data_IF_959107769269
#
_entry.id   IF_959107769269
#
_cell.length_a   1.000
_cell.length_b   1.000
_cell.length_c   1.000
_cell.angle_alpha   90.00
_cell.angle_beta   90.00
_cell.angle_gamma   90.00
#
_symmetry.space_group_name_H-M   'P 1'
#
loop_
_entity.id
_entity.type
_entity.pdbx_description
1 polymer ?
#
# COMPACT_ATOMS: atom_id res chain seq x y z
N UNK A 1 12.44 16.64 -27.02
CA UNK A 1 11.25 15.87 -25.90
C UNK A 1 12.02 16.40 -24.51
N UNK A 2 13.11 15.83 -23.80
CA UNK A 2 13.59 16.33 -22.71
C UNK A 2 13.34 18.02 -22.18
N UNK A 3 13.75 18.57 -23.39
CA UNK A 3 13.79 20.41 -22.56
C UNK A 3 12.91 20.73 -22.44
N UNK A 4 11.50 20.05 -23.09
CA UNK A 4 10.24 20.61 -22.63
C UNK A 4 9.25 20.08 -21.38
N UNK A 5 10.33 19.17 -20.21
CA UNK A 5 9.54 19.21 -19.80
C UNK A 5 10.15 19.83 -18.53
N UNK A 6 9.19 19.94 -16.99
CA UNK A 6 9.13 20.60 -16.15
C UNK A 6 8.85 19.58 -14.86
N UNK A 7 10.36 18.99 -13.61
CA UNK A 7 9.93 18.68 -13.02
C UNK A 7 9.44 19.88 -11.52
N UNK A 8 8.55 19.75 -11.07
CA UNK A 8 8.11 20.11 -10.11
C UNK A 8 7.19 19.94 -9.00
N UNK A 9 7.17 20.50 -7.64
CA UNK A 9 6.06 19.96 -6.69
C UNK A 9 4.51 19.56 -7.26
N UNK A 10 4.02 18.70 -7.17
CA UNK A 10 2.79 18.40 -7.05
C UNK A 10 1.78 19.63 -6.75
N UNK A 11 0.39 20.30 -7.29
CA UNK A 11 -0.61 21.13 -6.75
C UNK A 11 -1.71 20.07 -7.16
N UNK A 12 -2.76 20.29 -6.35
CA UNK A 12 -3.85 19.98 -6.05
C UNK A 12 -4.53 19.45 -7.37
N UNK A 13 -4.33 20.88 -8.27
CA UNK A 13 -5.07 20.41 -10.05
C UNK A 13 -4.49 19.91 -10.53
N UNK A 14 -3.30 18.82 -10.17
CA UNK A 14 -2.73 17.92 -11.14
C UNK A 14 -2.99 16.66 -10.22
N UNK A 15 -4.38 16.20 -9.70
CA UNK A 15 -4.43 15.05 -8.88
C UNK A 15 -4.83 14.32 -9.91
N UNK A 16 -6.09 15.02 -11.41
CA UNK A 16 -6.49 14.33 -12.03
C UNK A 16 -5.63 14.04 -13.05
N UNK A 17 -4.63 14.66 -13.72
CA UNK A 17 -3.65 14.36 -14.74
C UNK A 17 -2.47 13.05 -13.54
N UNK A 18 -2.48 12.97 -12.42
CA UNK A 18 -1.61 12.23 -12.00
C UNK A 18 -2.54 10.76 -11.94
N UNK A 19 -3.94 10.77 -11.90
CA UNK A 19 -4.52 9.73 -11.61
C UNK A 19 -4.33 9.23 -13.08
N UNK A 20 -4.59 10.00 -14.24
CA UNK A 20 -4.75 9.32 -15.28
C UNK A 20 -3.23 8.45 -15.50
N UNK A 21 -2.37 9.43 -15.95
CA UNK A 21 -0.87 8.94 -15.64
C UNK A 21 -0.67 7.21 -15.13
N UNK A 22 -0.96 7.48 -14.10
CA UNK A 22 -0.42 6.19 -13.07
C UNK A 22 -1.31 5.27 -13.39
N UNK A 23 -2.47 5.30 -14.09
CA UNK A 23 -3.62 4.49 -14.38
C UNK A 23 -3.31 3.72 -15.81
N UNK A 24 -2.42 4.65 -16.54
CA UNK A 24 -1.91 3.85 -17.49
C UNK A 24 -0.74 3.21 -17.54
N UNK A 25 0.04 4.15 -16.67
CA UNK A 25 1.53 3.48 -16.78
C UNK A 25 1.83 2.29 -15.77
N UNK A 26 1.37 2.09 -14.93
CA UNK A 26 1.43 0.80 -13.83
C UNK A 26 0.68 -0.57 -14.09
N UNK A 27 -0.39 -0.91 -14.75
CA UNK A 27 -0.64 -1.79 -15.32
C UNK A 27 0.24 -2.50 -16.17
N UNK A 28 0.96 -4.13 -15.84
CA UNK A 28 1.87 -4.10 -16.46
C UNK A 28 1.26 -5.59 -17.40
N UNK A 29 -0.12 -6.29 -17.26
CA UNK A 29 -0.96 -7.08 -17.57
C UNK A 29 -2.53 -6.36 -18.33
N UNK A 30 -2.85 -7.32 -19.09
CA UNK A 30 -4.30 -6.32 -19.53
C UNK A 30 -5.72 -6.94 -19.13
N UNK A 31 -5.12 -8.29 -17.87
CA UNK A 31 -6.40 -7.76 -16.84
C UNK A 31 -5.99 -6.65 -15.68
N UNK A 32 -4.79 -6.47 -15.07
CA UNK A 32 -4.76 -5.30 -14.86
C UNK A 32 -5.18 -4.05 -15.10
N UNK A 33 -4.96 -3.85 -16.69
CA UNK A 33 -5.30 -2.75 -17.29
C UNK A 33 -7.28 -2.82 -17.53
N UNK A 34 -7.28 -3.82 -17.32
CA UNK A 34 -9.20 -4.01 -18.06
C UNK A 34 -9.87 -3.79 -16.10
N UNK A 35 -9.18 -4.27 -14.91
CA UNK A 35 -9.69 -3.78 -13.77
C UNK A 35 -9.66 -2.70 -13.40
N UNK A 36 -8.32 -1.48 -14.14
CA UNK A 36 -8.27 -0.30 -14.33
C UNK A 36 -9.53 0.34 -15.13
N UNK A 37 -9.94 -0.07 -15.97
CA UNK A 37 -10.55 0.19 -16.88
C UNK A 37 -12.22 0.83 -16.22
N UNK A 38 -12.65 -0.59 -15.52
CA UNK A 38 -13.55 -1.10 -14.78
C UNK A 38 -13.94 -0.35 -13.52
N UNK A 39 -13.03 0.57 -13.52
CA UNK A 39 -13.14 1.37 -11.36
C UNK A 39 -14.42 1.96 -11.49
N UNK A 40 -15.19 2.01 -10.34
CA UNK A 40 -16.23 3.13 -10.81
C UNK A 40 -15.58 4.22 -10.20
N UNK A 41 -16.85 5.50 -10.57
CA UNK A 41 -16.05 6.98 -10.10
C UNK A 41 -16.14 7.04 -8.71
N UNK A 42 -16.58 6.00 -7.97
CA UNK A 42 -16.24 6.20 -6.72
C UNK A 42 -14.94 5.67 -6.07
N UNK A 43 -14.75 4.69 -6.45
CA UNK A 43 -13.13 4.51 -6.38
C UNK A 43 -11.99 5.36 -7.49
N UNK A 44 -11.85 5.91 -8.39
CA UNK A 44 -11.52 7.28 -9.10
C UNK A 44 -11.61 8.14 -8.09
N UNK A 45 -12.48 8.92 -7.58
CA UNK A 45 -12.34 9.88 -6.62
C UNK A 45 -11.86 9.45 -5.33
N UNK A 46 -12.25 8.08 -4.90
CA UNK A 46 -10.95 8.10 -3.55
C UNK A 46 -9.54 7.54 -3.95
N UNK A 47 -9.38 7.60 -5.18
CA UNK A 47 -7.98 7.90 -5.38
C UNK A 47 -7.42 8.89 -5.31
N UNK A 48 -8.09 10.02 -5.81
CA UNK A 48 -7.74 11.23 -6.25
C UNK A 48 -7.30 11.71 -4.76
N UNK A 49 -8.81 11.40 -3.96
CA UNK A 49 -8.47 12.05 -2.56
C UNK A 49 -7.21 11.48 -1.72
N UNK A 50 -6.99 10.30 -2.09
CA UNK A 50 -5.63 9.94 -1.38
C UNK A 50 -4.13 10.85 -1.93
N UNK A 51 -4.44 11.45 -3.25
CA UNK A 51 -3.43 11.98 -3.61
C UNK A 51 -3.07 13.45 -2.93
N UNK A 52 -4.32 14.02 -2.51
CA UNK A 52 -4.90 15.37 -2.10
C UNK A 52 -4.17 15.42 -0.82
N UNK A 53 -4.97 14.07 0.41
CA UNK A 53 -4.58 13.94 1.58
C UNK A 53 -2.79 13.34 1.65
N UNK A 54 -1.99 12.97 0.52
CA UNK A 54 -0.37 13.41 0.86
C UNK A 54 0.24 14.75 0.70
N UNK A 55 -0.80 15.27 -0.47
CA UNK A 55 -0.45 17.08 -0.86
C UNK A 55 -0.56 17.54 0.96
N UNK A 56 -1.74 17.34 1.86
CA UNK A 56 -1.84 17.90 3.03
C UNK A 56 -0.79 18.03 3.80
N UNK A 57 -0.23 16.58 3.87
CA UNK A 57 0.55 15.98 4.82
C UNK A 57 2.16 16.16 4.54
N UNK A 58 2.63 15.68 3.06
CA UNK A 58 3.50 15.53 2.44
C UNK A 58 4.11 16.39 1.70
N UNK A 59 3.89 17.40 1.42
CA UNK A 59 3.75 18.22 -0.19
C UNK A 59 5.52 18.56 -0.30
N UNK A 60 6.48 18.17 0.44
CA UNK A 60 7.49 17.84 -0.25
C UNK A 60 8.05 16.63 -0.64
N UNK A 61 6.99 15.91 -0.39
CA UNK A 61 7.77 14.20 -1.21
C UNK A 61 6.68 14.28 -1.99
N UNK A 62 5.97 15.04 -2.51
CA UNK A 62 5.17 15.31 -3.62
C UNK A 62 5.61 15.94 -5.22
N UNK A 63 5.93 15.02 -5.91
CA UNK A 63 6.80 15.76 -7.64
C UNK A 63 5.68 14.71 -8.47
N UNK A 64 6.09 15.95 -9.34
CA UNK A 64 5.52 15.39 -10.59
C UNK A 64 6.42 16.42 -11.76
N UNK A 65 6.30 15.66 -12.93
CA UNK A 65 6.99 15.88 -14.21
C UNK A 65 5.80 16.13 -15.49
N UNK A 66 5.70 17.45 -15.88
CA UNK A 66 4.83 17.93 -16.58
C UNK A 66 5.29 18.36 -18.17
N UNK A 67 5.10 18.03 -19.35
CA UNK A 67 5.16 18.30 -20.21
C UNK A 67 4.18 19.64 -20.98
N UNK A 68 3.54 20.34 -20.80
CA UNK A 68 2.66 21.60 -20.81
C UNK A 68 1.61 21.16 -19.56
N UNK A 69 0.67 20.73 -20.18
CA UNK A 69 -0.44 20.69 -18.96
C UNK A 69 -0.54 18.93 -19.11
N UNK A 70 0.24 18.45 -19.82
CA UNK A 70 0.15 16.88 -19.38
C UNK A 70 1.33 16.42 -18.38
N UNK A 71 0.61 15.81 -17.23
CA UNK A 71 1.84 15.08 -16.12
C UNK A 71 2.45 13.81 -17.24
N UNK A 72 3.56 13.75 -17.12
CA UNK A 72 4.50 12.95 -18.00
C UNK A 72 5.11 12.11 -16.94
N UNK A 73 5.00 12.56 -15.69
CA UNK A 73 5.26 11.28 -14.35
C UNK A 73 5.00 11.62 -13.01
N UNK A 74 5.02 11.49 -12.20
CA UNK A 74 4.96 11.01 -10.94
C UNK A 74 5.56 10.41 -9.86
N UNK A 75 5.87 10.86 -8.57
CA UNK A 75 6.73 10.23 -7.15
C UNK A 75 6.09 11.49 -6.52
N UNK A 76 5.10 10.21 -5.63
CA UNK A 76 4.48 10.84 -4.24
C UNK A 76 5.06 9.81 -3.24
N UNK A 77 5.94 10.54 -2.38
CA UNK A 77 5.86 10.00 -1.21
C UNK A 77 5.95 10.34 0.20
N UNK A 78 5.50 9.97 1.04
CA UNK A 78 5.11 10.66 2.65
C UNK A 78 6.14 9.72 4.24
N UNK A 79 6.21 10.32 4.79
CA UNK A 79 7.11 10.70 5.76
C UNK A 79 6.40 9.85 7.06
N UNK A 80 6.13 8.92 8.01
CA UNK A 80 5.58 8.76 9.46
C UNK A 80 6.68 8.59 10.49
N UNK A 81 6.31 9.16 11.49
CA UNK A 81 7.91 8.58 12.47
C UNK A 81 8.89 8.57 12.33
N UNK A 82 9.47 9.04 11.10
CA UNK A 82 10.75 8.57 10.83
C UNK A 82 10.96 7.39 9.69
N UNK A 83 9.74 7.29 9.45
CA UNK A 83 9.65 6.23 7.97
C UNK A 83 9.25 6.42 6.79
N UNK A 84 10.03 6.72 5.66
CA UNK A 84 9.58 7.11 4.66
C UNK A 84 9.25 6.20 3.70
N UNK A 85 7.93 6.37 2.68
CA UNK A 85 7.21 5.63 2.00
C UNK A 85 7.34 5.72 0.37
N UNK A 86 7.36 5.40 -0.23
CA UNK A 86 6.78 5.91 -1.90
C UNK A 86 5.78 5.29 -2.27
N UNK A 87 4.84 6.05 -2.35
CA UNK A 87 3.43 5.29 -2.17
C UNK A 87 2.85 5.28 -3.87
N UNK A 88 3.33 6.31 -4.75
CA UNK A 88 3.15 6.42 -5.93
C UNK A 88 4.30 6.96 -6.65
N UNK A 89 4.71 5.87 -7.93
CA UNK A 89 5.55 6.26 -8.72
C UNK A 89 5.31 5.62 -10.01
N UNK A 90 5.34 6.43 -11.42
CA UNK A 90 4.98 6.05 -12.30
C UNK A 90 5.60 7.28 -13.25
N UNK A 91 6.22 6.36 -14.27
CA UNK A 91 6.59 7.69 -15.38
C UNK A 91 5.65 6.98 -16.83
N UNK A 92 4.95 7.80 -17.49
CA UNK A 92 4.04 7.76 -18.77
C UNK A 92 4.87 6.79 -19.38
N UNK A 93 4.35 5.91 -20.87
CA UNK A 93 5.49 5.13 -21.24
C UNK A 93 6.05 6.13 -22.93
N UNK A 94 5.51 6.98 -23.10
CA UNK A 94 6.34 7.48 -24.21
C UNK A 94 7.14 8.77 -23.91
N UNK A 95 7.64 8.69 -22.11
CA UNK A 95 9.13 9.42 -21.88
C UNK A 95 9.46 8.66 -20.81
N UNK A 96 9.35 7.74 -20.97
CA UNK A 96 10.30 6.27 -20.64
C UNK A 96 11.90 6.59 -21.43
N UNK A 97 13.03 5.91 -20.80
CA UNK A 97 14.17 6.43 -21.15
C UNK A 97 14.86 7.55 -21.50
N UNK A 98 14.24 8.66 -20.69
CA UNK A 98 14.30 10.31 -20.65
C UNK A 98 15.00 10.54 -19.50
N UNK A 99 15.57 9.94 -19.26
CA UNK A 99 16.21 10.11 -17.49
C UNK A 99 15.09 10.19 -16.18
N UNK A 100 13.52 10.33 -16.45
CA UNK A 100 12.64 11.25 -15.48
C UNK A 100 12.36 9.94 -14.79
N UNK A 101 12.35 8.87 -14.46
CA UNK A 101 12.22 8.28 -13.47
C UNK A 101 13.32 8.23 -12.36
N UNK A 102 14.67 8.09 -12.86
CA UNK A 102 15.64 8.97 -11.92
C UNK A 102 15.58 10.08 -11.39
N UNK A 103 15.08 10.76 -11.76
CA UNK A 103 14.84 12.50 -11.42
C UNK A 103 13.85 12.58 -10.70
N UNK A 104 12.32 11.96 -10.72
CA UNK A 104 11.53 12.08 -10.02
C UNK A 104 11.70 11.19 -8.28
N UNK A 105 12.23 9.84 -8.67
CA UNK A 105 12.83 9.64 -7.36
C UNK A 105 14.46 10.36 -6.74
N UNK A 106 14.81 10.83 -6.77
CA UNK A 106 15.70 11.41 -6.22
C UNK A 106 15.33 12.39 -5.99
N UNK A 107 14.13 12.98 -6.16
CA UNK A 107 13.58 14.36 -5.63
C UNK A 107 12.55 13.78 -4.47
N UNK A 108 11.85 12.59 -4.60
CA UNK A 108 11.04 12.18 -3.80
C UNK A 108 12.22 11.63 -2.42
N UNK A 109 13.28 10.90 -2.95
CA UNK A 109 14.20 10.75 -1.82
C UNK A 109 14.77 11.77 -0.69
N UNK A 110 15.26 13.34 -1.41
CA UNK A 110 15.56 14.01 -0.53
C UNK A 110 14.60 13.95 0.52
N UNK A 111 13.44 13.82 0.38
CA UNK A 111 12.11 13.48 1.33
C UNK A 111 12.56 12.63 3.21
N UNK A 112 13.30 11.83 1.93
CA UNK A 112 13.99 10.64 3.14
C UNK A 112 15.14 10.89 4.29
N UNK A 113 15.79 12.14 3.86
CA UNK A 113 16.54 12.85 5.34
C UNK A 113 16.18 12.84 6.42
N UNK A 114 16.87 11.96 7.33
CA UNK A 114 16.91 12.38 8.61
C UNK A 114 16.00 11.18 8.97
N UNK A 115 15.01 10.11 8.18
CA UNK A 115 14.46 9.18 8.06
C UNK A 115 15.49 8.04 8.59
N UNK A 116 14.88 6.66 9.58
CA UNK A 116 15.56 5.80 9.94
C UNK A 116 15.55 4.23 9.61
N UNK A 117 14.14 4.64 8.34
CA UNK A 117 13.74 3.35 7.66
C UNK A 117 12.86 3.95 6.35
N UNK A 118 12.56 3.04 5.03
CA UNK A 118 12.55 3.18 4.00
C UNK A 118 11.40 2.18 3.76
N UNK A 119 10.09 2.49 2.79
CA UNK A 119 9.51 1.01 2.09
C UNK A 119 9.01 1.63 0.83
N UNK A 120 8.49 0.85 0.17
CA UNK A 120 8.09 0.95 -1.46
C UNK A 120 6.90 -0.93 -1.46
N UNK A 121 6.02 -0.44 -1.89
CA UNK A 121 5.39 -1.43 -2.12
C UNK A 121 5.69 -1.66 -3.95
N UNK A 122 6.03 -2.48 -4.35
CA UNK A 122 6.34 -2.09 -5.87
C UNK A 122 5.81 -2.79 -6.70
N UNK A 123 5.50 -2.52 -8.13
CA UNK A 123 5.03 -3.21 -9.44
C UNK A 123 6.38 -4.65 -9.79
N UNK A 124 5.95 -5.87 -10.36
CA UNK A 124 7.12 -6.80 -10.73
C UNK A 124 7.80 -6.15 -12.08
N UNK A 125 7.98 -4.66 -12.33
CA UNK A 125 8.56 -3.98 -13.48
C UNK A 125 9.92 -4.06 -13.46
N UNK A 126 10.72 -4.66 -14.06
CA UNK A 126 12.19 -4.64 -13.90
C UNK A 126 12.86 -3.49 -14.23
N UNK A 127 12.40 -2.15 -14.88
CA UNK A 127 13.33 -1.22 -14.52
C UNK A 127 12.88 -0.38 -12.79
N UNK A 128 11.85 -1.03 -12.41
CA UNK A 128 11.23 -0.41 -11.12
C UNK A 128 11.85 -1.08 -10.49
N UNK A 129 12.20 -2.54 -9.98
CA UNK A 129 12.93 -3.05 -9.35
C UNK A 129 14.70 -2.87 -9.64
N UNK A 130 14.97 -2.73 -10.60
CA UNK A 130 16.67 -2.17 -10.94
C UNK A 130 16.58 -0.82 -10.38
N UNK A 131 15.74 0.12 -10.11
CA UNK A 131 16.04 1.42 -9.38
C UNK A 131 15.96 1.41 -8.04
N UNK A 132 14.79 0.59 -7.53
CA UNK A 132 15.15 0.88 -6.26
C UNK A 132 16.24 -0.07 -5.73
N UNK A 133 16.94 -1.24 -6.21
CA UNK A 133 17.93 -2.04 -6.28
C UNK A 133 19.37 -0.71 -5.98
N UNK A 134 19.08 -0.24 -7.01
CA UNK A 134 20.52 0.73 -7.33
C UNK A 134 20.37 2.03 -6.12
N UNK A 135 19.13 2.50 -5.38
CA UNK A 135 18.87 3.46 -4.61
C UNK A 135 19.08 2.60 -3.33
N UNK A 136 19.44 1.32 -3.11
CA UNK A 136 19.65 1.26 -1.87
C UNK A 136 18.81 0.02 -1.15
N UNK A 137 17.94 0.07 -1.45
CA UNK A 137 16.58 -0.99 -1.42
C UNK A 137 16.98 -2.94 -1.61
N UNK A 138 16.48 -3.49 0.04
CA UNK A 138 16.60 -4.28 -0.74
C UNK A 138 15.15 -5.00 -0.55
N UNK A 139 15.21 -6.55 -2.15
CA UNK A 139 13.74 -6.71 -2.28
C UNK A 139 13.45 -7.99 -1.54
N UNK A 140 12.09 -8.06 -1.28
CA UNK A 140 11.34 -9.24 -0.39
C UNK A 140 10.20 -9.59 -1.24
N UNK A 141 10.60 -10.90 -1.76
CA UNK A 141 9.43 -11.17 -2.82
C UNK A 141 8.34 -11.47 -2.16
N UNK A 142 7.00 -11.07 -3.15
CA UNK A 142 5.76 -11.64 -2.15
C UNK A 142 5.09 -12.45 -2.80
N UNK A 143 3.98 -12.86 -2.57
CA UNK A 143 2.82 -13.07 -2.95
C UNK A 143 1.37 -12.75 -2.87
N UNK A 144 0.40 -12.84 -3.88
CA UNK A 144 -1.22 -12.51 -3.57
C UNK A 144 -1.54 -13.26 -3.82
N UNK A 145 -2.78 -13.66 -2.56
CA UNK A 145 -3.59 -14.58 -2.75
C UNK A 145 -5.34 -13.72 -2.99
N UNK A 146 -5.95 -14.48 -4.12
CA UNK A 146 -6.91 -14.11 -4.77
C UNK A 146 -8.31 -15.34 -5.22
N UNK A 147 -9.47 -14.56 -5.25
CA UNK A 147 -10.41 -15.46 -5.59
C UNK A 147 -11.86 -14.94 -4.66
N UNK A 148 -12.92 -15.56 -5.01
CA UNK A 148 -14.31 -15.85 -3.76
C UNK A 148 -13.35 -16.31 -2.53
N UNK A 149 -13.96 -16.08 -1.56
CA UNK A 149 -14.14 -16.62 -0.72
C UNK A 149 -14.93 -17.65 -0.05
N UNK A 150 -14.60 -19.21 0.14
CA UNK A 150 -15.45 -20.32 0.27
C UNK A 150 -16.09 -19.85 1.92
N UNK A 151 -17.11 -19.36 1.63
CA UNK A 151 -18.10 -19.48 3.24
C UNK A 151 -18.09 -20.68 4.11
N UNK A 152 -18.62 -21.70 3.76
CA UNK A 152 -18.50 -22.73 4.80
C UNK A 152 -17.25 -23.26 5.43
N UNK A 153 -15.80 -22.52 4.92
CA UNK A 153 -14.60 -23.00 5.07
C UNK A 153 -14.32 -22.05 6.61
N UNK A 154 -15.22 -20.50 6.61
CA UNK A 154 -15.27 -19.65 7.89
C UNK A 154 -15.09 -20.00 9.20
N UNK A 155 -14.24 -20.14 10.04
CA UNK A 155 -14.24 -20.46 11.45
C UNK A 155 -15.30 -19.83 12.47
N UNK A 156 -15.67 -20.89 13.72
CA UNK A 156 -16.84 -19.90 14.14
C UNK A 156 -15.76 -19.26 15.49
N UNK A 157 -16.32 -18.45 16.32
CA UNK A 157 -15.81 -17.85 17.45
C UNK A 157 -14.78 -17.09 17.52
N UNK A 158 -14.17 -16.28 16.21
CA UNK A 158 -13.10 -15.70 16.21
C UNK A 158 -13.27 -14.33 17.57
N UNK A 159 -12.20 -13.92 17.80
CA UNK A 159 -12.03 -13.01 19.29
C UNK A 159 -12.12 -11.30 18.20
N UNK A 160 -12.34 -11.46 17.25
CA UNK A 160 -12.03 -10.05 17.11
C UNK A 160 -13.46 -8.96 17.52
N UNK A 161 -13.31 -7.90 17.67
CA UNK A 161 -14.04 -6.51 17.14
C UNK A 161 -14.14 -5.88 16.64
N UNK A 162 -15.64 -4.99 16.40
CA UNK A 162 -15.18 -3.90 15.67
C UNK A 162 -14.30 -3.04 16.50
N UNK A 163 -13.52 -2.01 15.66
CA UNK A 163 -12.76 -0.85 16.47
C UNK A 163 -13.19 0.23 16.61
N UNK A 164 -13.09 1.07 17.51
CA UNK A 164 -13.92 2.75 18.04
C UNK A 164 -12.72 3.51 17.76
N UNK A 165 -12.73 4.49 18.13
CA UNK A 165 -11.99 6.02 17.93
C UNK A 165 -10.73 5.41 18.93
N UNK A 166 -11.28 5.11 20.23
CA UNK A 166 -10.46 4.63 21.28
C UNK A 166 -9.32 3.78 20.88
N UNK A 167 -9.12 3.24 20.04
CA UNK A 167 -8.33 1.64 19.53
C UNK A 167 -7.38 2.51 18.58
N UNK A 168 -7.31 3.70 18.12
CA UNK A 168 -6.64 4.39 17.74
C UNK A 168 -4.61 4.69 18.26
N UNK A 169 -4.98 4.39 19.66
CA UNK A 169 -3.78 4.76 20.37
C UNK A 169 -3.21 3.05 20.41
N UNK A 170 -3.88 1.61 20.34
CA UNK A 170 -3.70 0.88 20.29
C UNK A 170 -2.86 0.12 18.84
N UNK A 171 -3.70 0.64 18.02
CA UNK A 171 -3.24 0.51 16.49
C UNK A 171 -1.76 1.88 16.67
N UNK A 172 -1.65 2.41 16.60
CA UNK A 172 -0.14 3.26 16.67
C UNK A 172 0.90 2.40 17.36
N UNK A 173 0.36 2.03 18.50
CA UNK A 173 1.41 1.01 19.44
C UNK A 173 1.83 -0.36 18.70
N UNK A 174 0.71 -0.91 18.19
CA UNK A 174 1.25 -2.48 17.52
C UNK A 174 1.76 -1.88 16.39
N UNK A 175 1.85 -0.67 15.50
CA UNK A 175 2.23 0.00 14.40
C UNK A 175 3.88 0.23 14.34
N UNK A 176 3.98 0.90 15.82
CA UNK A 176 5.35 1.10 16.22
C UNK A 176 6.51 -0.24 16.58
N UNK A 177 5.43 -1.42 17.19
CA UNK A 177 6.22 -2.71 17.51
C UNK A 177 6.62 -3.42 16.14
N UNK A 178 5.54 -3.21 15.38
CA UNK A 178 5.64 -4.24 14.00
C UNK A 178 6.10 -3.64 12.89
N UNK A 179 6.05 -2.16 12.39
CA UNK A 179 6.10 -1.64 11.49
C UNK A 179 8.00 -0.54 11.80
N UNK A 180 7.56 -0.43 13.07
CA UNK A 180 8.51 0.94 13.19
C UNK A 180 8.38 1.86 13.41
N UNK A 181 6.91 2.75 13.29
CA UNK A 181 6.34 3.77 13.12
C UNK A 181 4.87 3.64 12.84
N UNK A 182 3.69 4.27 13.76
CA UNK A 182 2.37 4.70 13.11
C UNK A 182 1.98 5.33 11.94
N UNK A 183 1.09 4.61 11.57
CA UNK A 183 0.45 5.35 10.42
C UNK A 183 -0.10 6.47 10.48
N UNK A 184 -0.46 7.35 11.73
CA UNK A 184 -1.20 8.34 12.09
C UNK A 184 -2.57 8.81 11.23
N UNK A 185 -2.17 10.35 10.26
CA UNK A 185 -3.27 10.20 10.03
C UNK A 185 -3.68 9.80 8.51
N UNK A 186 -2.93 8.35 8.19
CA UNK A 186 -3.35 7.79 6.92
C UNK A 186 -4.25 6.81 7.38
N UNK A 187 -4.28 5.94 8.36
CA UNK A 187 -5.48 5.10 9.16
C UNK A 187 -7.15 6.12 9.43
N UNK A 188 -6.89 7.05 10.36
CA UNK A 188 -8.11 8.16 9.69
C UNK A 188 -8.91 8.63 8.65
N UNK A 189 -7.47 8.92 7.50
CA UNK A 189 -8.23 8.91 6.34
C UNK A 189 -8.85 7.54 5.52
N UNK A 190 -8.52 6.43 6.03
CA UNK A 190 -8.80 5.03 5.48
C UNK A 190 -10.19 4.78 6.19
N UNK A 191 -10.03 4.77 7.52
CA UNK A 191 -11.77 5.31 8.37
C UNK A 191 -12.56 6.22 7.80
N UNK A 192 -11.74 7.11 7.42
CA UNK A 192 -13.23 8.21 6.88
C UNK A 192 -13.36 8.19 5.31
N UNK A 193 -13.06 7.22 4.61
CA UNK A 193 -13.14 6.52 3.19
C UNK A 193 -13.74 5.59 3.24
N UNK A 194 -14.30 4.59 4.29
CA UNK A 194 -15.33 3.97 4.45
C UNK A 194 -14.06 2.70 4.67
N UNK A 195 -13.06 2.32 5.28
CA UNK A 195 -12.87 1.08 5.19
C UNK A 195 -13.03 1.15 6.95
N UNK A 196 -13.34 -0.23 6.95
CA UNK A 196 -13.46 -1.11 8.91
C UNK A 196 -12.69 -1.26 9.38
N UNK A 197 -12.13 -0.88 10.41
CA UNK A 197 -11.35 -1.40 11.93
C UNK A 197 -11.57 -2.29 12.62
N UNK A 198 -10.65 -3.44 12.22
CA UNK A 198 -11.05 -4.68 13.48
C UNK A 198 -10.17 -4.75 14.07
N UNK A 199 -10.32 -5.06 15.33
CA UNK A 199 -9.55 -5.06 16.80
C UNK A 199 -9.54 -6.70 17.65
N UNK A 200 -8.47 -6.58 18.03
CA UNK A 200 -8.00 -7.81 18.91
C UNK A 200 -7.23 -7.19 20.05
N UNK A 201 -7.74 -7.38 21.41
CA UNK A 201 -7.04 -6.63 22.58
C UNK A 201 -7.65 -7.72 23.70
N UNK A 202 -6.33 -8.57 23.54
CA UNK A 202 -6.66 -9.70 25.16
C UNK A 202 -5.13 -10.06 25.38
N UNK A 203 -5.39 -10.99 26.29
CA UNK A 203 -4.29 -11.15 26.91
C UNK A 203 -3.29 -12.45 26.03
N UNK A 204 -3.43 -13.29 24.96
CA UNK A 204 -3.03 -14.00 23.99
C UNK A 204 -2.14 -12.90 23.09
N UNK A 205 -2.68 -11.71 22.48
CA UNK A 205 -1.99 -11.08 21.85
C UNK A 205 -2.73 -9.70 21.28
N UNK A 206 -2.32 -8.24 20.54
CA UNK A 206 -2.96 -7.60 20.16
C UNK A 206 -2.88 -7.20 19.05
N UNK A 207 -3.47 -6.71 18.17
CA UNK A 207 -3.24 -6.22 16.61
C UNK A 207 -4.90 -5.91 15.88
N UNK A 208 -4.59 -5.72 15.13
CA UNK A 208 -5.52 -4.56 14.30
C UNK A 208 -5.53 -5.08 12.80
N UNK A 209 -7.07 -4.52 11.80
CA UNK A 209 -6.88 -4.87 10.69
C UNK A 209 -7.61 -3.78 9.98
N UNK A 210 -7.28 -3.66 8.98
CA UNK A 210 -8.33 -2.34 8.20
C UNK A 210 -8.94 -2.89 6.95
N UNK A 211 -10.01 -3.13 6.59
CA UNK A 211 -10.56 -4.07 5.70
C UNK A 211 -11.33 -3.24 5.11
N UNK A 212 -11.71 -3.88 3.53
CA UNK A 212 -12.44 -3.36 2.34
C UNK A 212 -13.18 -4.72 2.11
N UNK A 213 -14.46 -5.08 2.22
CA UNK A 213 -15.08 -6.11 1.45
C UNK A 213 -14.34 -7.61 1.46
N UNK A 214 -13.92 -7.47 2.47
CA UNK A 214 -13.06 -8.71 2.55
C UNK A 214 -11.90 -8.88 2.72
N UNK A 215 -11.26 -7.58 1.56
CA UNK A 215 -9.95 -7.67 1.52
C UNK A 215 -8.72 -6.88 2.65
N UNK A 216 -7.93 -7.36 3.43
CA UNK A 216 -7.10 -6.43 4.13
C UNK A 216 -6.53 -5.69 3.30
N UNK A 217 -6.88 -4.32 3.63
CA UNK A 217 -5.99 -2.98 2.99
C UNK A 217 -4.81 -2.82 3.81
N UNK A 218 -4.67 -3.20 5.17
CA UNK A 218 -3.50 -3.07 6.39
C UNK A 218 -4.23 -4.24 7.62
N UNK A 219 -2.60 -4.92 7.84
CA UNK A 219 -2.89 -5.84 9.25
C UNK A 219 -1.56 -5.75 10.16
N UNK A 220 -1.64 -5.91 11.52
CA UNK A 220 -0.80 -6.06 12.04
C UNK A 220 -1.13 -6.56 13.21
N UNK A 221 -0.02 -7.42 13.46
CA UNK A 221 -0.41 -7.64 15.36
C UNK A 221 0.98 -8.54 16.32
N UNK A 222 0.49 -8.79 17.42
CA UNK A 222 1.73 -8.61 17.87
C UNK A 222 2.53 -10.45 17.90
N UNK A 223 1.08 -10.79 17.47
CA UNK A 223 1.34 -12.94 17.72
C UNK A 223 0.52 -13.24 16.25
N UNK A 224 1.06 -14.35 15.51
CA UNK A 224 0.91 -14.85 14.68
C UNK A 224 -0.52 -15.06 14.85
N UNK A 225 -1.07 -15.94 15.76
CA UNK A 225 -2.24 -16.35 16.57
C UNK A 225 -3.48 -15.22 16.28
N UNK A 226 -3.13 -14.08 16.62
CA UNK A 226 -3.99 -12.70 16.14
C UNK A 226 -3.75 -12.26 15.10
N UNK A 227 -2.90 -12.57 14.34
CA UNK A 227 -2.95 -12.00 13.18
C UNK A 227 -4.31 -13.11 12.10
N UNK A 228 -3.63 -14.23 12.15
CA UNK A 228 -4.68 -14.85 11.47
C UNK A 228 -6.49 -15.29 11.88
N UNK A 229 -6.57 -15.02 12.99
CA UNK A 229 -7.83 -14.50 13.65
C UNK A 229 -8.22 -12.88 12.99
N UNK A 230 -7.75 -11.98 12.90
CA UNK A 230 -7.41 -10.69 12.08
C UNK A 230 -7.85 -11.40 10.69
N UNK A 231 -6.98 -12.15 10.21
CA UNK A 231 -7.38 -12.50 8.92
C UNK A 231 -8.84 -12.96 8.11
N UNK A 232 -9.04 -14.18 9.10
CA UNK A 232 -10.41 -14.99 8.98
C UNK A 232 -11.20 -13.80 9.13
N UNK A 233 -11.60 -12.58 10.53
CA UNK A 233 -12.35 -11.95 10.28
C UNK A 233 -12.51 -11.02 8.97
N UNK A 234 -11.43 -10.17 8.47
CA UNK A 234 -11.60 -9.70 7.20
C UNK A 234 -12.20 -10.19 6.36
N UNK A 235 -11.88 -11.78 5.41
CA UNK A 235 -12.10 -12.44 4.68
C UNK A 235 -14.16 -13.06 5.09
N UNK A 236 -14.28 -13.11 6.16
CA UNK A 236 -15.56 -13.54 6.41
C UNK A 236 -16.47 -11.77 6.30
N UNK A 237 -16.07 -10.82 6.16
CA UNK A 237 -16.63 -9.42 5.60
C UNK A 237 -17.11 -9.95 4.49
N UNK A 238 -16.57 -10.65 3.25
CA UNK A 238 -16.43 -10.76 1.48
C UNK A 238 -17.99 -10.87 1.50
N UNK A 239 -18.79 -9.59 0.48
CA UNK A 239 -20.18 -9.68 0.52
C UNK A 239 -20.34 -10.60 -0.98
N UNK A 240 -18.53 -11.31 -0.99
CA UNK A 240 -19.04 -12.30 -1.88
C UNK A 240 -18.46 -12.06 -3.34
N UNK A 241 -17.65 -11.00 -3.61
CA UNK A 241 -17.00 -10.58 -4.51
C UNK A 241 -15.51 -10.96 -4.55
N UNK A 242 -15.04 -11.21 -5.78
CA UNK A 242 -13.04 -11.29 -5.42
C UNK A 242 -12.57 -10.63 -4.67
N UNK A 243 -11.79 -11.36 -3.66
CA UNK A 243 -11.21 -10.64 -2.48
C UNK A 243 -9.69 -11.04 -2.60
N UNK A 244 -8.65 -10.23 -2.45
CA UNK A 244 -7.40 -10.09 -2.65
C UNK A 244 -6.39 -9.77 -1.28
N UNK A 245 -5.47 -10.62 -0.84
CA UNK A 245 -4.87 -10.65 0.27
C UNK A 245 -3.33 -10.65 -0.10
N UNK A 246 -3.06 -9.19 -0.51
CA UNK A 246 -1.38 -8.67 -0.86
C UNK A 246 -0.69 -8.92 0.19
N UNK A 247 0.89 -8.95 -0.27
CA UNK A 247 2.16 -8.40 0.19
C UNK A 247 2.45 -9.64 1.01
N UNK A 248 1.85 -10.92 0.87
CA UNK A 248 2.31 -12.17 1.51
C UNK A 248 3.87 -12.47 1.53
N UNK A 249 4.98 -11.98 1.76
CA UNK A 249 6.32 -12.01 1.89
C UNK A 249 6.94 -13.38 2.96
N UNK A 250 7.49 -14.23 2.83
CA UNK A 250 8.21 -15.09 3.37
C UNK A 250 7.72 -15.32 5.08
N UNK A 251 7.96 -13.66 5.67
CA UNK A 251 7.69 -13.70 7.22
C UNK A 251 6.20 -13.96 7.06
N UNK A 252 5.19 -13.60 6.35
CA UNK A 252 3.96 -14.13 6.37
C UNK A 252 3.43 -15.25 5.62
N UNK A 253 4.20 -16.27 6.21
CA UNK A 253 3.94 -17.38 5.71
C UNK A 253 2.57 -18.26 6.53
N UNK A 254 2.40 -17.36 7.96
CA UNK A 254 1.28 -17.64 9.06
C UNK A 254 -0.19 -17.39 8.10
N UNK A 255 0.00 -16.21 6.88
CA UNK A 255 -1.54 -16.20 6.25
C UNK A 255 -1.81 -17.08 4.93
N UNK A 256 -0.34 -17.89 4.92
CA UNK A 256 -1.07 -19.06 3.72
C UNK A 256 -2.01 -19.94 4.07
N UNK A 257 -2.00 -20.59 4.78
CA UNK A 257 -2.83 -21.90 5.97
C UNK A 257 -4.31 -20.92 5.53
N UNK A 258 -4.50 -19.66 6.16
CA UNK A 258 -5.61 -19.16 5.75
C UNK A 258 -6.36 -19.11 4.72
N UNK A 259 -5.58 -18.69 4.06
CA UNK A 259 -6.33 -18.16 1.91
C UNK A 259 -6.25 -19.09 1.71
N UNK A 260 -5.34 -20.41 2.09
CA UNK A 260 -5.69 -21.56 1.26
C UNK A 260 -7.06 -22.41 1.35
N UNK A 261 -7.71 -22.04 2.75
CA UNK A 261 -8.50 -22.91 3.43
C UNK A 261 -9.61 -21.90 2.75
N UNK A 262 -9.92 -20.57 2.38
CA UNK A 262 -11.35 -20.39 2.15
C UNK A 262 -11.18 -20.33 0.52
N UNK A 263 -9.82 -21.18 0.05
CA UNK A 263 -10.00 -21.55 -1.72
C UNK A 263 -9.81 -19.84 -2.58
N UNK A 264 -8.27 -19.29 -1.65
CA UNK A 264 -8.47 -18.23 -2.61
C UNK A 264 -6.83 -19.17 -3.27
N UNK A 265 -6.45 -18.57 -4.60
CA UNK A 265 -5.17 -19.11 -5.45
C UNK A 265 -3.81 -17.96 -5.02
N UNK A 266 -2.69 -18.72 -4.72
CA UNK A 266 -1.71 -17.69 -5.07
C UNK A 266 -0.95 -17.70 -6.13
N UNK A 267 -0.80 -16.13 -6.11
CA UNK A 267 -0.26 -15.62 -7.64
C UNK A 267 1.68 -15.19 -7.16
N UNK A 268 2.44 -15.00 -8.14
CA UNK A 268 3.87 -14.13 -7.92
C UNK A 268 3.55 -12.81 -8.05
N UNK A 269 3.83 -11.93 -6.90
CA UNK A 269 3.85 -10.20 -7.20
C UNK A 269 4.79 -9.54 -7.07
N UNK A 270 4.50 -7.88 -7.51
CA UNK A 270 5.88 -7.12 -7.01
C UNK A 270 6.20 -7.00 -5.62
N UNK A 271 7.80 -7.16 -5.65
CA UNK A 271 8.33 -7.14 -3.71
C UNK A 271 7.71 -5.75 -3.15
N UNK A 272 7.85 -6.36 -1.93
CA UNK A 272 7.45 -4.90 -0.96
C UNK A 272 9.40 -4.47 -0.47
N UNK A 273 9.87 -3.34 -0.98
CA UNK A 273 10.94 -3.01 -1.12
C UNK A 273 11.81 -2.25 0.38
N UNK A 274 12.53 -2.56 1.07
CA UNK A 274 12.49 -1.88 2.29
C UNK A 274 14.61 -1.80 2.51
N UNK A 275 14.81 -0.64 3.01
CA UNK A 275 16.04 0.34 3.37
C UNK A 275 16.11 0.80 4.83
N UNK A 276 17.27 0.48 5.50
CA UNK A 276 17.44 1.15 6.67
C UNK A 276 16.67 0.07 8.17
N UNK A 277 16.49 1.04 8.97
CA UNK A 277 15.82 0.43 10.24
C UNK A 277 14.33 0.29 10.55
N UNK A 278 13.74 -0.55 9.91
CA UNK A 278 12.50 -0.79 10.43
C UNK A 278 11.96 -1.75 11.78
N UNK A 279 10.78 -1.72 11.82
CA UNK A 279 10.06 -2.99 12.88
C UNK A 279 10.44 -4.70 12.12
N UNK A 280 10.01 -5.31 12.91
CA UNK A 280 10.16 -6.73 12.43
C UNK A 280 9.59 -6.86 10.63
N UNK A 281 8.46 -6.17 10.71
CA UNK A 281 7.27 -6.50 9.56
C UNK A 281 6.82 -7.66 9.53
N UNK A 282 6.67 -8.19 11.00
CA UNK A 282 5.72 -9.65 10.66
C UNK A 282 5.33 -9.56 12.66
N UNK A 283 4.08 -10.19 12.72
CA UNK A 283 3.28 -10.34 11.43
C UNK A 283 2.47 -9.28 11.04
N UNK A 284 2.32 -8.84 9.35
CA UNK A 284 1.92 -7.78 8.97
C UNK A 284 1.25 -7.82 7.44
N UNK A 285 0.40 -6.82 7.10
CA UNK A 285 0.07 -7.11 5.57
C UNK A 285 0.02 -5.63 5.48
N UNK A 286 1.14 -5.11 4.53
CA UNK A 286 0.91 -3.66 4.66
C UNK A 286 -0.25 -3.31 3.63
N UNK A 287 -0.65 -1.74 3.75
CA UNK A 287 -1.13 -1.24 2.77
C UNK A 287 -0.12 -0.51 1.82
N UNK A 288 -0.39 -1.18 0.06
CA UNK A 288 -0.26 -0.72 -0.79
C UNK A 288 0.09 0.60 -0.67
N UNK A 289 -0.48 1.41 -0.43
CA UNK A 289 -0.09 3.27 -0.76
C UNK A 289 0.69 3.51 0.65
N UNK A 290 0.28 3.07 1.82
CA UNK A 290 0.31 3.26 2.81
C UNK A 290 1.80 2.72 3.99
N UNK A 291 1.45 1.51 3.11
CA UNK A 291 2.96 1.05 3.65
C UNK A 291 3.16 0.71 5.31
#
# INVERSE_FOLDING_TARGET
MRDRILVRQMKAADAEGVYRTSSEAIPATDEERQQVRNRSAEEVERRKQRYLHFLEHDQRGAWVATDGDKIAGVALALVREGVWILSLFAVDERYRNLGLGKELLDRALLYSEGCSGAMIAASSHPAAMRRYTLAGFTLLPTLTAGGKVRRDSLPDGLRTREGEEEDLQLVAEVDRLVRGAAHGPDLEFMLRTGLRLLVVDDASGRGYAVVWDGSPALLAATTPETAIDLLWSCLAESSGEPVEVPWITGSQNWAVPVVLAVGLSLSPAGPICVRGNLGPLTPYLPSGPFL
#
